data_IF_065524706291
#
_entry.id   IF_065524706291
#
_cell.length_a   1.000
_cell.length_b   1.000
_cell.length_c   1.000
_cell.angle_alpha   90.00
_cell.angle_beta   90.00
_cell.angle_gamma   90.00
#
_symmetry.space_group_name_H-M   'P 1'
#
loop_
_entity.id
_entity.type
_entity.pdbx_description
1 polymer ?
#
# COMPACT_ATOMS: atom_id res chain seq x y z
N UNK A 1 -13.20 22.44 -13.02
CA UNK A 1 -12.81 21.47 -12.41
C UNK A 1 -12.16 20.40 -12.71
N UNK A 2 -12.41 20.17 -14.01
CA UNK A 2 -12.34 19.43 -15.11
C UNK A 2 -10.86 19.71 -15.72
N UNK A 3 -11.40 20.87 -16.09
CA UNK A 3 -10.05 21.67 -16.98
C UNK A 3 -8.70 22.17 -16.23
N UNK A 4 -8.91 22.12 -14.80
CA UNK A 4 -7.57 22.22 -13.78
C UNK A 4 -7.28 20.87 -13.94
N UNK A 5 -7.82 19.55 -13.43
CA UNK A 5 -7.17 18.34 -13.42
C UNK A 5 -6.12 17.99 -14.83
N UNK A 6 -7.25 18.18 -16.30
CA UNK A 6 -6.53 18.34 -17.62
C UNK A 6 -4.82 19.05 -17.46
N UNK A 7 -5.36 20.10 -17.24
CA UNK A 7 -3.89 21.37 -17.03
C UNK A 7 -2.88 20.20 -16.15
N UNK A 8 -3.60 20.33 -15.24
CA UNK A 8 -2.12 19.75 -14.47
C UNK A 8 -1.29 18.54 -14.49
N UNK A 9 -2.64 17.50 -15.20
CA UNK A 9 -1.92 16.23 -15.60
C UNK A 9 -1.17 16.24 -16.76
N UNK A 10 -1.86 17.54 -17.51
CA UNK A 10 -0.31 17.67 -18.87
C UNK A 10 0.92 18.07 -18.14
N UNK A 11 0.71 19.36 -17.43
CA UNK A 11 2.07 19.89 -17.17
C UNK A 11 3.14 18.63 -16.12
N UNK A 12 2.63 18.04 -15.60
CA UNK A 12 3.34 16.80 -14.92
C UNK A 12 3.14 15.40 -15.47
N UNK A 13 3.12 15.13 -16.50
CA UNK A 13 3.12 14.13 -17.15
C UNK A 13 4.07 13.15 -17.13
N UNK A 14 5.42 13.60 -17.05
CA UNK A 14 6.73 13.14 -17.28
C UNK A 14 7.03 12.63 -15.50
N UNK A 15 6.49 13.43 -14.30
CA UNK A 15 7.06 12.72 -13.85
C UNK A 15 6.31 11.83 -13.12
N UNK A 16 4.92 12.10 -13.17
CA UNK A 16 3.41 11.17 -13.10
C UNK A 16 4.13 9.56 -13.92
N UNK A 17 4.73 9.38 -14.67
CA UNK A 17 5.08 8.20 -15.38
C UNK A 17 6.71 7.95 -14.94
N UNK A 18 7.46 8.83 -14.61
CA UNK A 18 8.67 8.16 -13.81
C UNK A 18 8.10 7.52 -12.47
N UNK A 19 6.87 8.52 -11.87
CA UNK A 19 6.63 7.74 -10.13
C UNK A 19 6.27 6.37 -10.45
N UNK A 20 5.26 6.10 -11.78
CA UNK A 20 4.92 4.89 -11.79
C UNK A 20 5.78 3.54 -12.22
N UNK A 21 6.59 4.27 -12.71
CA UNK A 21 8.10 3.08 -12.78
C UNK A 21 8.92 3.15 -12.00
N UNK A 22 8.82 3.93 -10.83
CA UNK A 22 9.41 3.64 -9.65
C UNK A 22 8.40 2.76 -8.67
N UNK A 23 7.36 2.59 -9.04
CA UNK A 23 6.59 1.41 -8.35
C UNK A 23 6.50 -0.03 -8.96
N UNK A 24 7.13 0.15 -10.20
CA UNK A 24 7.54 -1.20 -11.00
C UNK A 24 8.73 -1.65 -10.73
N UNK A 25 10.19 -0.96 -9.85
CA UNK A 25 11.15 -1.19 -9.60
C UNK A 25 11.13 -1.22 -8.30
N UNK A 26 11.26 -2.30 -7.41
CA UNK A 26 10.92 -2.25 -6.24
C UNK A 26 12.32 -2.74 -5.41
N UNK A 27 12.84 -3.53 -6.08
CA UNK A 27 14.42 -3.78 -5.57
C UNK A 27 15.97 -3.37 -5.76
N UNK A 28 15.05 -1.80 -6.42
CA UNK A 28 16.27 -0.71 -5.81
C UNK A 28 17.06 -0.35 -4.35
N UNK A 29 16.44 -0.58 -3.63
CA UNK A 29 17.06 -0.95 -2.12
C UNK A 29 16.73 -1.61 -1.29
N UNK A 30 18.08 -2.49 -0.93
CA UNK A 30 18.31 -3.47 -1.04
C UNK A 30 17.89 -3.88 0.62
N UNK A 31 17.62 -2.82 1.58
CA UNK A 31 17.14 -3.24 2.50
C UNK A 31 15.49 -3.52 2.40
N UNK A 32 14.61 -3.03 1.45
CA UNK A 32 13.54 -2.94 1.38
C UNK A 32 13.02 -4.41 1.13
N UNK A 33 14.10 -5.01 0.48
CA UNK A 33 13.38 -6.75 -0.32
C UNK A 33 13.27 -7.40 0.83
N UNK A 34 13.64 -7.12 2.22
CA UNK A 34 13.21 -8.13 2.93
C UNK A 34 12.02 -8.22 4.02
N UNK A 35 10.89 -6.90 3.04
CA UNK A 35 9.61 -6.25 3.48
C UNK A 35 8.64 -6.77 2.15
N UNK A 36 9.53 -6.41 1.17
CA UNK A 36 8.82 -6.44 -0.35
C UNK A 36 8.31 -7.54 -0.55
N UNK A 37 9.29 -8.85 -0.56
CA UNK A 37 9.11 -9.54 -0.56
C UNK A 37 7.92 -10.54 -0.54
N UNK A 38 8.01 -10.58 0.78
CA UNK A 38 6.57 -11.55 1.23
C UNK A 38 5.73 -10.82 1.04
N UNK A 39 5.16 -9.39 1.06
CA UNK A 39 4.41 -8.43 0.52
C UNK A 39 3.98 -9.23 -1.20
N UNK A 40 4.52 -9.40 -1.49
CA UNK A 40 4.61 -9.67 -3.01
C UNK A 40 4.63 -11.16 -3.20
N UNK A 41 4.68 -11.94 -2.83
CA UNK A 41 4.64 -13.41 -2.64
C UNK A 41 3.48 -13.81 -2.02
N UNK A 42 2.82 -13.25 -1.20
CA UNK A 42 1.71 -12.87 -0.25
C UNK A 42 0.64 -12.66 -1.50
N UNK A 43 0.66 -11.50 -2.37
CA UNK A 43 -0.39 -10.93 -3.37
C UNK A 43 -0.37 -12.29 -4.60
N UNK A 44 0.68 -13.07 -4.97
CA UNK A 44 0.98 -13.77 -5.79
C UNK A 44 -0.06 -15.14 -5.31
N UNK A 45 0.54 -15.44 -4.39
CA UNK A 45 -0.39 -16.55 -3.94
C UNK A 45 -1.08 -16.86 -3.29
N UNK A 46 -2.29 -15.81 -3.24
CA UNK A 46 -3.45 -15.37 -2.52
C UNK A 46 -3.89 -15.72 -3.39
N UNK A 47 -3.83 -14.83 -4.75
CA UNK A 47 -4.60 -14.68 -6.08
C UNK A 47 -4.59 -15.82 -6.54
N UNK A 48 -3.73 -16.17 -6.64
CA UNK A 48 -3.19 -18.04 -7.29
C UNK A 48 -4.67 -18.71 -6.61
N UNK A 49 -4.77 -18.99 -5.10
CA UNK A 49 -5.07 -19.47 -4.59
C UNK A 49 -6.49 -19.08 -4.65
N UNK A 50 -7.22 -18.18 -4.67
CA UNK A 50 -8.99 -18.09 -4.98
C UNK A 50 -9.03 -17.81 -6.26
N UNK A 51 -8.29 -17.92 -7.75
CA UNK A 51 -8.91 -18.42 -8.90
C UNK A 51 -8.40 -19.89 -8.61
N UNK A 52 -8.02 -20.64 -7.96
CA UNK A 52 -8.30 -22.02 -8.01
C UNK A 52 -9.40 -22.61 -6.96
N UNK A 53 -10.19 -21.53 -6.19
CA UNK A 53 -10.79 -21.89 -5.46
C UNK A 53 -12.30 -20.57 -4.93
N UNK A 54 -12.72 -20.63 -6.31
CA UNK A 54 -13.54 -19.79 -6.49
C UNK A 54 -14.98 -19.54 -5.93
N UNK A 55 -15.39 -20.53 -4.71
CA UNK A 55 -16.51 -20.54 -3.95
C UNK A 55 -15.96 -19.87 -2.50
N UNK A 56 -14.70 -19.80 -2.51
CA UNK A 56 -13.90 -19.34 -0.77
C UNK A 56 -14.45 -17.87 -0.99
N UNK A 57 -14.87 -17.42 -0.24
CA UNK A 57 -15.34 -16.22 0.25
C UNK A 57 -13.68 -15.74 1.51
N UNK A 58 -13.74 -14.24 1.25
CA UNK A 58 -12.79 -13.96 2.84
C UNK A 58 -13.81 -14.19 3.77
N UNK A 59 -13.11 -14.56 5.02
CA UNK A 59 -13.71 -15.20 5.93
C UNK A 59 -13.16 -13.77 7.05
N UNK A 60 -13.55 -13.70 8.06
CA UNK A 60 -13.49 -12.49 9.38
C UNK A 60 -12.02 -12.71 9.66
N UNK A 61 -11.94 -14.18 9.85
CA UNK A 61 -10.36 -14.82 10.11
C UNK A 61 -9.14 -13.94 9.16
N UNK A 62 -9.51 -13.87 7.98
CA UNK A 62 -8.57 -13.85 6.89
C UNK A 62 -8.41 -11.85 7.07
N UNK A 63 -9.59 -11.87 6.74
CA UNK A 63 -9.81 -10.17 6.69
C UNK A 63 -8.89 -9.64 7.83
N UNK A 64 -9.15 -10.17 9.40
CA UNK A 64 -8.15 -9.99 10.52
C UNK A 64 -7.10 -10.38 10.56
N UNK A 65 -6.19 -10.85 10.14
CA UNK A 65 -4.91 -11.36 9.51
C UNK A 65 -4.25 -10.55 8.82
N UNK A 66 -5.42 -9.92 7.44
CA UNK A 66 -5.17 -8.66 6.69
C UNK A 66 -4.52 -7.63 6.99
N UNK A 67 -5.56 -7.36 7.93
CA UNK A 67 -5.33 -5.49 8.60
C UNK A 67 -3.65 -5.88 9.70
N UNK A 68 -3.08 -6.66 10.21
CA UNK A 68 -2.30 -7.47 10.70
C UNK A 68 -0.75 -7.09 9.99
N UNK A 69 -1.24 -7.29 8.36
CA UNK A 69 -0.30 -6.52 7.87
C UNK A 69 0.61 -5.65 7.58
N UNK A 70 -0.67 -4.21 7.57
CA UNK A 70 -0.12 -3.17 7.17
C UNK A 70 0.16 -2.43 9.38
N UNK A 71 -0.21 -3.21 10.10
CA UNK A 71 0.45 -3.23 11.18
C UNK A 71 1.96 -3.26 11.28
N UNK A 72 2.33 -4.36 10.92
CA UNK A 72 3.53 -4.92 10.92
C UNK A 72 4.62 -4.20 9.85
N UNK A 73 3.90 -3.70 8.99
CA UNK A 73 4.90 -3.29 7.97
C UNK A 73 4.70 -1.44 8.06
N UNK A 74 3.85 -0.88 8.45
CA UNK A 74 3.82 0.52 9.36
C UNK A 74 5.17 0.46 10.60
N UNK A 75 4.75 -0.44 11.45
CA UNK A 75 6.29 -0.51 12.76
C UNK A 75 7.48 -0.87 11.98
N UNK A 76 7.47 -1.40 10.96
CA UNK A 76 8.88 -1.67 9.99
C UNK A 76 9.36 -0.29 9.47
N UNK A 77 7.99 0.34 8.73
CA UNK A 77 8.71 1.67 8.35
C UNK A 77 8.86 2.51 9.62
N UNK A 78 8.01 3.19 10.15
CA UNK A 78 8.38 3.41 11.32
C UNK A 78 10.17 3.18 12.36
N UNK A 79 10.22 1.92 12.28
CA UNK A 79 11.70 1.59 12.62
C UNK A 79 12.76 2.28 11.58
N UNK A 80 12.42 2.20 10.31
CA UNK A 80 13.31 2.44 9.26
C UNK A 80 13.28 3.96 9.32
N UNK A 81 12.68 4.96 9.42
CA UNK A 81 12.75 5.67 9.81
C UNK A 81 13.22 6.34 10.65
N UNK A 82 13.55 5.99 11.70
CA UNK A 82 13.87 5.96 13.15
C UNK A 82 15.51 5.93 13.26
N UNK A 83 15.99 4.59 12.61
CA UNK A 83 16.95 4.43 12.06
C UNK A 83 18.17 5.71 11.63
N UNK A 84 17.09 5.25 10.29
CA UNK A 84 17.60 6.75 9.39
C UNK A 84 18.18 8.23 9.77
N UNK A 85 16.68 9.00 10.39
CA UNK A 85 16.97 9.83 11.04
C UNK A 85 17.80 10.28 12.00
N UNK A 86 18.52 8.99 12.60
CA UNK A 86 18.91 8.82 14.14
C UNK A 86 18.11 10.14 14.93
N UNK A 87 16.62 9.79 15.11
CA UNK A 87 15.82 10.55 16.02
C UNK A 87 15.88 11.11 17.34
N UNK A 88 16.24 12.46 17.54
CA UNK A 88 16.38 13.11 18.76
C UNK A 88 15.39 13.59 18.83
N UNK A 89 14.39 13.64 20.15
CA UNK A 89 13.18 14.21 19.69
C UNK A 89 12.96 15.96 19.87
N UNK A 90 14.71 16.65 20.04
CA UNK A 90 14.68 18.07 19.71
C UNK A 90 14.79 18.55 18.33
N UNK A 91 15.20 17.66 17.19
CA UNK A 91 14.92 17.44 15.59
C UNK A 91 13.74 17.28 14.81
N UNK A 92 12.29 17.03 15.41
CA UNK A 92 11.23 16.54 14.95
C UNK A 92 11.08 17.06 13.71
N UNK A 93 10.72 18.60 13.28
CA UNK A 93 10.76 19.12 12.88
C UNK A 93 11.56 19.88 11.47
N UNK A 94 12.85 19.23 11.70
CA UNK A 94 13.65 19.06 10.68
C UNK A 94 13.77 17.65 8.99
N UNK A 95 12.93 16.38 10.02
CA UNK A 95 12.77 15.60 9.21
C UNK A 95 11.41 15.36 8.35
N UNK A 96 11.44 14.25 7.36
CA UNK A 96 10.52 14.44 6.56
C UNK A 96 8.88 13.76 6.56
N UNK A 97 8.77 15.19 7.58
CA UNK A 97 7.53 15.27 8.43
C UNK A 97 5.97 14.45 7.56
N UNK A 98 5.77 14.60 6.12
CA UNK A 98 4.99 13.85 4.94
C UNK A 98 5.43 12.58 5.33
N UNK A 99 6.24 11.89 5.13
CA UNK A 99 6.15 10.52 5.55
C UNK A 99 6.09 9.99 6.40
N UNK A 100 6.51 10.83 7.65
CA UNK A 100 6.36 9.87 8.60
C UNK A 100 4.96 10.18 8.71
N UNK A 101 4.11 11.29 8.54
CA UNK A 101 2.73 11.18 8.69
C UNK A 101 1.97 10.07 7.97
N UNK A 102 2.73 9.55 6.96
CA UNK A 102 2.07 8.49 5.79
C UNK A 102 1.91 7.47 6.27
N UNK A 103 3.39 7.14 7.00
CA UNK A 103 3.67 6.03 8.04
C UNK A 103 2.34 5.81 9.31
N UNK A 104 2.34 7.11 10.18
CA UNK A 104 1.24 7.00 10.75
C UNK A 104 -0.11 6.86 10.32
N UNK A 105 -0.13 7.71 9.22
CA UNK A 105 -1.93 6.86 8.51
C UNK A 105 -1.99 5.38 8.66
N UNK A 106 -0.59 4.68 7.74
CA UNK A 106 -1.44 3.64 6.91
C UNK A 106 -0.94 2.23 8.70
N UNK A 107 -0.49 2.82 9.60
CA UNK A 107 -0.69 2.30 11.14
C UNK A 107 -2.18 2.02 11.64
N UNK A 108 -2.48 3.70 11.84
CA UNK A 108 -3.82 4.24 12.03
C UNK A 108 -5.09 2.86 10.97
N UNK A 109 -4.90 3.10 9.62
CA UNK A 109 -5.52 2.33 8.92
C UNK A 109 -5.56 0.87 9.31
N UNK A 110 -4.62 0.19 9.45
CA UNK A 110 -4.02 -1.04 9.41
C UNK A 110 -4.70 -1.60 11.11
N UNK A 111 -4.54 -0.26 12.26
CA UNK A 111 -5.58 -0.99 13.43
C UNK A 111 -6.95 -0.51 13.14
N UNK A 112 -7.41 0.30 12.60
CA UNK A 112 -8.56 0.65 11.93
C UNK A 112 -9.42 -1.04 11.30
N UNK A 113 -8.84 -0.86 10.29
CA UNK A 113 -9.52 -2.37 9.90
C UNK A 113 -9.24 -3.54 11.08
N UNK A 114 -8.06 -3.86 11.71
CA UNK A 114 -8.33 -4.61 12.86
C UNK A 114 -9.59 -4.84 13.78
N UNK A 115 -9.65 -3.61 14.31
CA UNK A 115 -10.63 -3.29 15.06
C UNK A 115 -12.35 -3.89 14.34
N UNK A 116 -12.47 -3.34 13.25
CA UNK A 116 -13.97 -3.47 12.73
C UNK A 116 -13.70 -4.97 12.36
N UNK A 117 -13.05 -5.46 11.58
CA UNK A 117 -12.87 -6.94 11.41
C UNK A 117 -12.70 -8.17 12.58
N UNK A 118 -12.09 -7.48 13.39
CA UNK A 118 -12.42 -8.40 14.22
C UNK A 118 -13.18 -8.24 15.24
N UNK A 119 -13.85 -7.49 15.66
CA UNK A 119 -14.75 -6.56 16.21
C UNK A 119 -16.27 -6.69 15.38
N UNK A 120 -16.55 -7.25 14.23
CA UNK A 120 -17.25 -7.77 13.36
C UNK A 120 -18.75 -6.17 13.08
N UNK A 121 -17.85 -5.13 13.39
CA UNK A 121 -18.66 -3.40 13.41
C UNK A 121 -18.98 -3.34 12.16
N UNK A 122 -18.30 -3.62 11.03
CA UNK A 122 -18.85 -3.73 9.43
C UNK A 122 -19.80 -4.58 8.56
N UNK A 123 -20.66 -4.11 7.81
CA UNK A 123 -21.19 -5.00 7.00
C UNK A 123 -19.81 -5.89 6.32
N UNK A 124 -20.37 -6.93 6.04
CA UNK A 124 -19.29 -8.23 5.66
C UNK A 124 -18.94 -7.72 3.76
N UNK A 125 -19.59 -7.00 3.68
CA UNK A 125 -19.19 -6.96 1.90
C UNK A 125 -17.83 -5.63 2.04
N UNK A 126 -18.29 -4.31 3.16
CA UNK A 126 -17.02 -3.33 3.34
C UNK A 126 -16.27 -4.44 4.03
N UNK A 127 -16.53 -4.89 5.20
CA UNK A 127 -15.37 -5.62 5.37
C UNK A 127 -14.28 -6.23 4.77
N UNK A 128 -14.89 -6.79 3.62
CA UNK A 128 -14.11 -7.74 3.13
C UNK A 128 -13.92 -7.21 1.64
N UNK A 129 -14.07 -5.87 0.95
CA UNK A 129 -13.63 -5.02 0.18
C UNK A 129 -12.34 -4.55 0.92
N UNK A 130 -12.64 -3.39 2.09
CA UNK A 130 -11.20 -3.00 2.45
C UNK A 130 -10.61 -4.09 3.00
N UNK A 131 -11.03 -5.06 3.97
CA UNK A 131 -9.66 -6.13 4.35
C UNK A 131 -9.11 -7.26 3.45
N UNK A 132 -9.84 -6.71 1.95
CA UNK A 132 -9.17 -8.36 1.31
C UNK A 132 -7.45 -8.57 0.75
N UNK A 133 -6.66 -9.45 0.58
CA UNK A 133 -5.23 -9.42 0.62
C UNK A 133 -4.47 -8.55 -0.56
N UNK A 134 -4.96 -8.42 -1.65
CA UNK A 134 -4.99 -7.58 -2.81
C UNK A 134 -4.76 -5.99 -2.17
N UNK A 135 -5.86 -5.69 -1.47
CA UNK A 135 -5.88 -3.98 -1.58
C UNK A 135 -4.82 -3.36 -0.34
N UNK A 136 -4.92 -4.83 0.75
CA UNK A 136 -3.92 -4.58 2.01
C UNK A 136 -2.50 -4.21 1.37
N UNK A 137 -2.21 -5.53 0.86
CA UNK A 137 -0.79 -5.72 0.66
C UNK A 137 -0.77 -5.01 -0.54
N UNK A 138 -1.22 -4.17 -1.35
CA UNK A 138 -1.04 -2.76 -2.70
C UNK A 138 -0.46 -2.13 -1.70
N UNK A 139 -1.84 -1.25 -0.54
CA UNK A 139 -1.42 -0.32 0.12
C UNK A 139 0.11 -0.38 0.72
N UNK A 140 0.16 -1.61 1.47
CA UNK A 140 1.41 -1.89 2.14
C UNK A 140 2.80 -1.86 1.54
N UNK A 141 2.57 -2.27 0.17
CA UNK A 141 3.63 -2.43 -1.31
C UNK A 141 4.44 -0.68 -1.58
N UNK A 142 2.92 -0.12 -1.67
CA UNK A 142 3.38 1.12 -2.50
C UNK A 142 3.60 2.45 -1.44
N UNK A 143 3.80 2.02 0.11
CA UNK A 143 4.09 2.58 1.15
C UNK A 143 5.45 2.27 1.40
N UNK A 144 6.13 0.83 1.38
CA UNK A 144 7.15 0.51 1.24
C UNK A 144 8.28 0.94 0.12
N UNK A 145 7.42 1.01 -1.09
CA UNK A 145 7.91 1.92 -1.49
C UNK A 145 8.68 3.69 -1.75
N UNK A 146 8.00 4.15 -1.34
CA UNK A 146 7.88 5.73 -1.11
C UNK A 146 8.79 5.81 -0.19
N UNK A 147 8.25 5.16 1.06
CA UNK A 147 9.13 5.40 1.84
C UNK A 147 10.89 5.27 2.23
N UNK A 148 11.30 3.26 1.39
CA UNK A 148 12.44 3.64 1.08
C UNK A 148 13.56 3.68 0.38
N UNK A 149 12.15 4.43 -1.01
CA UNK A 149 13.02 5.21 -1.83
C UNK A 149 12.74 6.49 -1.89
N UNK A 150 13.19 7.21 -0.35
CA UNK A 150 12.81 8.36 -0.15
C UNK A 150 11.73 9.73 -1.38
N UNK A 151 10.79 8.81 -2.01
CA UNK A 151 10.15 9.31 -2.53
C UNK A 151 9.19 10.72 -1.95
N UNK A 152 9.42 11.93 -2.68
CA UNK A 152 8.57 13.08 -1.86
C UNK A 152 7.43 12.97 -2.48
N UNK A 153 6.45 12.95 -1.00
CA UNK A 153 4.89 13.23 -1.20
C UNK A 153 4.37 14.29 -1.82
N UNK A 154 4.29 14.06 -3.27
CA UNK A 154 3.68 15.28 -4.11
C UNK A 154 2.54 14.55 -4.97
N UNK A 155 1.42 15.38 -5.32
CA UNK A 155 0.24 15.28 -5.96
C UNK A 155 1.16 14.21 -7.58
N UNK A 156 2.14 14.51 -7.96
CA UNK A 156 2.46 13.43 -8.92
C UNK A 156 2.58 11.64 -8.81
N UNK A 157 2.78 12.27 -7.34
CA UNK A 157 3.46 10.48 -6.46
C UNK A 157 2.10 9.71 -6.44
N UNK A 158 0.56 10.83 -5.58
CA UNK A 158 -0.46 10.36 -5.42
C UNK A 158 -1.33 9.76 -6.37
N UNK A 159 -0.81 10.25 -7.73
CA UNK A 159 -1.84 9.81 -8.91
C UNK A 159 -1.03 8.77 -9.25
N UNK A 160 0.33 9.09 -9.44
CA UNK A 160 0.56 7.39 -9.93
C UNK A 160 0.64 6.37 -9.43
N UNK A 161 0.58 6.45 -8.09
CA UNK A 161 -0.01 5.41 -7.02
C UNK A 161 -1.50 4.71 -7.05
N UNK A 162 -2.48 5.80 -7.43
CA UNK A 162 -3.97 5.68 -7.58
C UNK A 162 -3.95 4.84 -8.62
N UNK A 163 -2.93 5.42 -9.99
CA UNK A 163 -3.14 4.26 -10.89
C UNK A 163 -2.40 3.18 -11.31
N UNK A 164 -1.46 2.88 -10.62
CA UNK A 164 -0.47 1.86 -9.86
C UNK A 164 -1.37 1.00 -9.59
N UNK A 165 -1.95 1.09 -8.66
CA UNK A 165 -3.28 0.62 -7.63
C UNK A 165 -4.45 0.02 -8.40
N UNK A 166 -5.07 0.91 -9.33
CA UNK A 166 -6.12 0.63 -10.31
C UNK A 166 -5.87 -0.47 -11.29
N UNK A 167 -4.60 -0.29 -11.70
CA UNK A 167 -3.86 -1.44 -13.08
C UNK A 167 -4.03 -2.90 -12.26
N UNK A 168 -3.72 -2.63 -11.28
CA UNK A 168 -3.05 -3.86 -10.79
C UNK A 168 -4.29 -4.86 -10.51
N UNK A 169 -5.19 -3.83 -9.55
CA UNK A 169 -6.55 -4.64 -9.56
C UNK A 169 -7.29 -4.95 -10.85
N UNK A 170 -7.44 -4.60 -12.05
CA UNK A 170 -7.55 -4.64 -13.14
C UNK A 170 -6.81 -6.10 -13.90
N UNK A 171 -5.69 -6.29 -13.40
CA UNK A 171 -4.49 -6.96 -13.96
C UNK A 171 -5.33 -8.58 -13.20
N UNK A 172 -5.21 -8.34 -12.04
CA UNK A 172 -5.70 -9.58 -10.99
C UNK A 172 -7.54 -10.20 -11.20
N UNK A 173 -8.39 -8.52 -11.26
CA UNK A 173 -9.78 -9.16 -11.96
C UNK A 173 -9.98 -9.72 -12.97
N UNK A 174 -9.02 -9.29 -14.19
CA UNK A 174 -8.92 -10.06 -15.72
C UNK A 174 -8.56 -11.53 -15.75
N UNK A 175 -7.45 -12.13 -14.48
CA UNK A 175 -6.67 -13.14 -14.33
C UNK A 175 -7.82 -14.18 -13.99
N UNK A 176 -8.66 -13.51 -12.85
CA UNK A 176 -9.33 -14.53 -12.45
C UNK A 176 -11.07 -14.55 -13.10
N UNK A 177 -10.78 -14.02 -14.14
CA UNK A 177 -12.12 -14.42 -15.37
C UNK A 177 -11.59 -15.74 -16.11
N UNK A 178 -10.33 -14.96 -16.73
CA UNK A 178 -10.16 -16.09 -17.68
C UNK A 178 -9.44 -17.55 -16.99
N UNK A 179 -8.99 -17.43 -16.39
CA UNK A 179 -8.47 -19.00 -15.20
C UNK A 179 -9.60 -19.04 -14.01
#
# INVERSE_FOLDING_TARGET
MIEAIAGYLNQNYDEILVRFFDFLNPFQNQSAKWIIIPVIVTIIVMEMYYVRYKNEEVGWNTATANSLVLMFVSMNLFKFLSEKNSINFTNIGSYDFSTSMLVLFILLEGLFLFIMDFSHFWPKFMAFHFSNHLTVNLTAYIAIIIVYSAIPLTMSVFIAATLFFLIINVVFFLFRIFY
#
